data_IF_944044908171
#
_entry.id   IF_944044908171
#
_cell.length_a   1.000
_cell.length_b   1.000
_cell.length_c   1.000
_cell.angle_alpha   90.00
_cell.angle_beta   90.00
_cell.angle_gamma   90.00
#
_symmetry.space_group_name_H-M   'P 1'
#
loop_
_entity.id
_entity.type
_entity.pdbx_description
1 polymer ?
#
# COMPACT_ATOMS: atom_id res chain seq x y z
N UNK A 1 -1.08 -4.15 -31.14
CA UNK A 1 -0.69 -4.66 -29.98
C UNK A 1 -1.64 -4.77 -29.36
N UNK A 2 -1.83 -5.41 -28.12
CA UNK A 2 -2.92 -5.50 -27.24
C UNK A 2 -2.74 -4.19 -26.18
N UNK A 3 -1.83 -3.74 -25.51
CA UNK A 3 -1.52 -2.83 -24.70
C UNK A 3 -1.40 -1.27 -25.28
N UNK A 4 -1.14 -1.54 -26.77
CA UNK A 4 -1.60 0.04 -27.15
C UNK A 4 -0.37 1.08 -27.13
N UNK A 5 0.91 0.08 -26.36
CA UNK A 5 1.78 1.03 -26.17
C UNK A 5 3.27 0.91 -26.69
N UNK A 6 4.35 1.00 -27.17
CA UNK A 6 5.77 0.85 -27.67
C UNK A 6 6.74 0.59 -26.91
N UNK A 7 6.84 1.15 -25.47
CA UNK A 7 7.19 0.90 -24.56
C UNK A 7 6.44 0.33 -23.00
N UNK A 8 7.09 -0.44 -22.52
CA UNK A 8 6.56 -0.76 -21.32
C UNK A 8 7.48 -0.17 -20.20
N UNK A 9 8.34 0.58 -20.44
CA UNK A 9 9.08 1.18 -19.12
C UNK A 9 8.75 2.54 -19.11
N UNK A 10 8.31 3.03 -19.49
CA UNK A 10 7.72 5.08 -20.23
C UNK A 10 8.08 5.02 -18.61
N UNK A 11 7.88 6.14 -18.52
CA UNK A 11 8.10 7.41 -17.41
C UNK A 11 6.70 7.78 -16.97
N UNK A 12 5.61 7.95 -17.94
CA UNK A 12 4.77 8.27 -17.68
C UNK A 12 3.37 7.74 -18.06
N UNK A 13 3.70 6.40 -18.36
CA UNK A 13 2.60 5.46 -18.79
C UNK A 13 4.01 4.16 -18.27
N UNK A 14 3.66 3.17 -16.69
CA UNK A 14 4.29 2.46 -16.29
C UNK A 14 4.03 1.26 -16.40
N UNK A 15 3.65 0.76 -17.69
CA UNK A 15 2.93 -0.82 -17.90
C UNK A 15 3.57 -1.65 -17.14
N UNK A 16 4.73 -1.53 -17.48
CA UNK A 16 5.66 -2.90 -17.17
C UNK A 16 5.26 -3.22 -15.06
N UNK A 17 5.09 -1.83 -14.21
CA UNK A 17 4.54 -2.01 -12.90
C UNK A 17 3.27 -2.98 -12.54
N UNK A 18 2.53 -2.23 -13.53
CA UNK A 18 1.12 -2.93 -13.43
C UNK A 18 1.41 -4.35 -14.24
N UNK A 19 1.68 -4.86 -15.05
CA UNK A 19 2.09 -6.06 -15.74
C UNK A 19 2.38 -6.91 -14.65
N UNK A 20 3.54 -6.33 -13.81
CA UNK A 20 4.50 -7.35 -13.00
C UNK A 20 3.58 -7.25 -11.64
N UNK A 21 3.20 -6.22 -11.31
CA UNK A 21 2.14 -7.06 -10.18
C UNK A 21 0.88 -7.94 -10.60
N UNK A 22 0.52 -7.55 -12.24
CA UNK A 22 -0.64 -8.72 -12.08
C UNK A 22 -0.10 -10.36 -12.55
N UNK A 23 1.54 -10.35 -12.40
CA UNK A 23 2.07 -11.73 -12.95
C UNK A 23 2.12 -11.85 -11.10
N UNK A 24 2.77 -11.10 -10.45
CA UNK A 24 2.60 -11.10 -8.60
C UNK A 24 1.51 -11.70 -8.32
N UNK A 25 0.29 -11.13 -8.28
CA UNK A 25 -1.23 -11.14 -8.15
C UNK A 25 -1.39 -12.56 -8.24
N UNK A 26 -1.60 -13.32 -9.71
CA UNK A 26 -1.75 -13.99 -10.20
C UNK A 26 -0.53 -15.78 -9.14
N UNK A 27 0.23 -15.43 -9.85
CA UNK A 27 1.31 -16.60 -9.30
C UNK A 27 1.59 -16.85 -7.20
N UNK A 28 1.76 -16.04 -6.65
CA UNK A 28 2.49 -15.66 -5.51
C UNK A 28 0.87 -15.68 -4.90
N UNK A 29 0.26 -15.27 -5.08
CA UNK A 29 -1.03 -14.68 -4.13
C UNK A 29 -2.47 -15.96 -4.26
N UNK A 30 -2.79 -16.50 -4.02
CA UNK A 30 -3.63 -17.96 -4.07
C UNK A 30 -4.84 -17.29 -3.02
N UNK A 31 -5.94 -17.94 -4.01
CA UNK A 31 -6.76 -17.63 -2.89
C UNK A 31 -6.80 -18.60 -1.99
N UNK A 32 -7.83 -18.58 -0.67
CA UNK A 32 -7.89 -19.30 0.74
C UNK A 32 -6.31 -20.07 0.89
N UNK A 33 -5.20 -19.52 0.48
CA UNK A 33 -3.97 -19.63 1.29
C UNK A 33 -3.23 -18.24 2.48
N UNK A 34 -3.28 -17.48 1.14
CA UNK A 34 -3.00 -16.18 1.26
C UNK A 34 -3.83 -15.06 1.95
N UNK A 35 -5.01 -15.14 1.38
CA UNK A 35 -6.49 -14.22 1.39
C UNK A 35 -7.56 -14.64 1.14
N UNK A 36 -8.15 -14.21 1.45
CA UNK A 36 -9.96 -15.06 1.18
C UNK A 36 -10.70 -13.29 0.51
N UNK A 37 -11.47 -13.90 -0.21
CA UNK A 37 -13.12 -12.92 -0.66
C UNK A 37 -14.29 -13.01 0.00
N UNK A 38 -14.52 -11.77 1.03
CA UNK A 38 -15.52 -12.13 1.61
C UNK A 38 -16.38 -10.47 1.12
N UNK A 39 -17.89 -10.57 0.99
CA UNK A 39 -18.41 -9.31 1.48
C UNK A 39 -17.82 -8.22 0.01
N UNK A 40 -17.34 -8.92 -0.96
CA UNK A 40 -16.39 -8.22 -2.51
C UNK A 40 -15.18 -7.78 -1.87
N UNK A 41 -14.69 -7.65 -0.95
CA UNK A 41 -13.49 -7.44 -0.40
C UNK A 41 -12.62 -8.31 -0.51
N UNK A 42 -10.71 -8.25 -0.92
CA UNK A 42 -10.07 -9.34 -0.49
C UNK A 42 -9.21 -9.09 0.67
N UNK A 43 -9.43 -9.88 1.50
CA UNK A 43 -8.56 -10.13 3.22
C UNK A 43 -7.62 -10.83 3.53
N UNK A 44 -6.69 -10.26 3.95
CA UNK A 44 -5.14 -10.73 4.21
C UNK A 44 -5.52 -12.00 5.15
N UNK A 45 -4.78 -13.07 4.89
CA UNK A 45 -4.93 -14.43 5.71
C UNK A 45 -3.50 -14.15 6.38
N UNK A 46 -2.65 -13.96 7.71
CA UNK A 46 -1.69 -13.77 8.23
C UNK A 46 -0.99 -15.46 8.53
N UNK A 47 0.00 -15.29 7.80
CA UNK A 47 0.44 -16.83 7.39
C UNK A 47 1.15 -17.65 8.39
N UNK A 48 1.41 -16.96 9.77
CA UNK A 48 1.88 -17.62 11.17
C UNK A 48 0.51 -17.87 12.05
N UNK A 49 -0.60 -17.43 12.03
CA UNK A 49 -1.61 -17.43 13.01
C UNK A 49 -3.04 -18.04 12.31
N UNK A 50 -3.48 -17.68 10.70
CA UNK A 50 -4.39 -18.28 10.29
C UNK A 50 -5.27 -17.08 9.88
N UNK A 51 -5.06 -16.13 10.87
CA UNK A 51 -6.21 -15.26 11.44
C UNK A 51 -6.42 -14.08 10.10
N UNK A 52 -7.71 -13.62 9.70
CA UNK A 52 -8.09 -12.91 8.64
C UNK A 52 -7.44 -11.41 9.40
N UNK A 53 -7.15 -10.34 8.50
CA UNK A 53 -6.58 -8.90 8.89
C UNK A 53 -7.05 -7.82 7.53
N UNK A 54 -8.52 -8.12 8.08
CA UNK A 54 -9.57 -6.76 7.37
C UNK A 54 -9.13 -5.80 6.99
N UNK A 55 -8.07 -4.99 7.96
CA UNK A 55 -7.69 -3.72 8.23
C UNK A 55 -5.87 -3.74 7.07
N UNK A 56 -5.66 -5.04 7.13
CA UNK A 56 -4.60 -4.95 6.12
C UNK A 56 -4.38 -5.08 4.56
N UNK A 57 -3.68 -3.72 3.71
CA UNK A 57 -3.42 -4.42 2.50
C UNK A 57 -1.74 -4.33 1.77
N UNK A 58 -1.79 -4.93 0.86
CA UNK A 58 -0.58 -5.03 0.55
C UNK A 58 0.33 -3.93 -0.05
N UNK A 59 1.06 -3.60 0.39
CA UNK A 59 1.93 -2.29 -0.36
C UNK A 59 2.34 -3.01 -2.05
N UNK A 60 2.82 -1.61 -3.11
CA UNK A 60 3.39 -1.43 -4.33
C UNK A 60 2.28 -1.87 -4.91
N UNK A 61 0.65 -1.46 -4.96
CA UNK A 61 -0.27 -1.41 -5.78
C UNK A 61 -0.54 -3.28 -6.07
N UNK A 62 -0.25 -4.03 -5.36
CA UNK A 62 -0.10 -5.62 -5.22
C UNK A 62 -1.73 -6.00 -4.82
N UNK A 63 -2.15 -5.39 -3.61
CA UNK A 63 -3.60 -5.34 -3.54
C UNK A 63 -4.57 -4.83 -4.45
N UNK A 64 -4.53 -3.72 -5.06
CA UNK A 64 -5.11 -3.59 -6.28
C UNK A 64 -4.94 -4.61 -7.35
N UNK A 65 -4.28 -5.00 -7.41
CA UNK A 65 -4.06 -6.03 -8.94
C UNK A 65 -4.25 -7.68 -8.40
N UNK A 66 -4.93 -8.30 -6.88
CA UNK A 66 -5.15 -9.04 -6.63
C UNK A 66 -6.77 -8.53 -6.53
N UNK A 67 -7.36 -7.76 -6.02
CA UNK A 67 -8.86 -7.00 -6.40
C UNK A 67 -9.28 -7.07 -7.95
N UNK A 68 -8.64 -6.80 -8.82
CA UNK A 68 -8.55 -6.51 -10.00
C UNK A 68 -8.58 -8.45 -10.84
N UNK A 69 -7.86 -9.28 -10.09
CA UNK A 69 -7.72 -10.46 -10.70
C UNK A 69 -8.91 -11.33 -10.47
N UNK A 70 -9.69 -10.83 -8.79
CA UNK A 70 -10.82 -11.11 -8.56
C UNK A 70 -12.00 -10.75 -9.19
N UNK A 71 -11.99 -9.62 -10.18
CA UNK A 71 -13.07 -8.90 -10.58
C UNK A 71 -13.61 -8.20 -9.58
N UNK A 72 -12.98 -7.46 -8.62
CA UNK A 72 -13.41 -7.12 -7.15
C UNK A 72 -13.12 -5.15 -7.43
N UNK A 73 -14.41 -4.17 -7.21
CA UNK A 73 -14.27 -3.05 -7.07
C UNK A 73 -12.71 -2.72 -6.73
N UNK A 74 -12.41 -2.10 -7.49
CA UNK A 74 -10.47 -1.19 -6.82
C UNK A 74 -11.04 -0.60 -5.93
N UNK A 75 -10.42 -0.06 -4.56
CA UNK A 75 -10.19 0.87 -4.04
C UNK A 75 -8.76 1.71 -4.08
N UNK A 76 -9.01 2.83 -4.24
CA UNK A 76 -7.47 4.31 -4.26
C UNK A 76 -7.04 4.07 -3.24
N UNK A 77 -5.73 3.48 -2.78
CA UNK A 77 -4.67 3.68 -1.74
C UNK A 77 -4.36 5.33 -1.49
N UNK A 78 -4.67 5.73 -0.31
CA UNK A 78 -4.16 6.81 -0.19
C UNK A 78 -2.59 6.99 0.51
N UNK A 79 -1.55 7.66 -0.77
CA UNK A 79 -0.36 7.47 -0.73
C UNK A 79 0.64 8.58 0.02
N UNK A 80 1.52 7.98 0.82
CA UNK A 80 1.79 8.89 2.04
C UNK A 80 2.90 9.29 1.38
N UNK A 81 2.99 10.46 0.65
CA UNK A 81 3.98 11.27 0.22
C UNK A 81 4.95 11.71 0.59
N UNK A 82 5.26 12.22 1.90
CA UNK A 82 6.22 12.66 2.57
C UNK A 82 5.61 12.13 4.57
N UNK A 83 6.41 11.90 5.32
CA UNK A 83 6.12 11.60 6.87
C UNK A 83 7.12 12.33 7.45
N UNK A 84 6.98 13.09 8.82
CA UNK A 84 8.38 13.38 9.43
C UNK A 84 7.52 13.32 10.42
N UNK A 85 8.31 13.03 11.75
CA UNK A 85 7.90 13.01 13.41
C UNK A 85 8.18 14.53 13.65
N UNK A 86 6.78 14.78 15.16
CA UNK A 86 7.51 16.30 15.41
C UNK A 86 8.96 16.54 15.95
N UNK A 87 9.57 15.35 16.49
CA UNK A 87 11.07 15.31 17.33
C UNK A 87 11.71 15.46 16.28
N UNK A 88 11.50 14.82 15.12
CA UNK A 88 12.52 14.82 14.02
C UNK A 88 12.43 16.35 13.16
N UNK A 89 11.01 16.89 13.18
CA UNK A 89 11.16 18.27 12.42
C UNK A 89 11.68 19.28 13.52
N UNK A 90 11.01 19.37 14.35
CA UNK A 90 11.84 20.36 15.17
C UNK A 90 13.27 20.36 15.57
N UNK A 91 14.04 19.12 15.24
CA UNK A 91 15.63 19.50 15.02
C UNK A 91 16.22 19.71 14.15
N UNK A 92 15.21 19.92 13.18
CA UNK A 92 15.92 20.90 12.01
C UNK A 92 16.30 22.54 12.00
N UNK A 93 15.50 23.18 12.50
CA UNK A 93 15.82 24.29 13.50
C UNK A 93 16.92 25.35 14.12
N UNK A 94 17.75 25.70 13.66
CA UNK A 94 18.81 26.63 14.18
C UNK A 94 18.73 27.17 15.81
N UNK A 95 17.59 27.29 16.01
CA UNK A 95 17.12 27.93 17.25
C UNK A 95 15.43 27.38 17.61
N UNK A 96 15.44 26.83 18.67
CA UNK A 96 13.91 26.01 19.00
C UNK A 96 13.69 26.91 20.46
N UNK A 97 12.89 27.23 20.45
CA UNK A 97 11.65 27.86 21.40
C UNK A 97 10.31 27.36 21.64
N UNK A 98 9.33 27.31 22.75
CA UNK A 98 8.41 27.49 23.32
C UNK A 98 7.50 27.81 24.43
N UNK A 99 6.57 28.17 24.75
CA UNK A 99 6.58 28.18 25.64
C UNK A 99 4.68 27.43 26.02
N UNK A 100 4.90 27.35 27.65
CA UNK A 100 3.51 26.61 28.23
C UNK A 100 3.31 26.77 29.55
N UNK A 101 2.38 27.08 29.68
CA UNK A 101 1.89 27.20 31.85
C UNK A 101 2.42 25.90 32.28
N UNK A 102 2.30 24.76 31.87
CA UNK A 102 2.70 23.08 31.92
C UNK A 102 3.57 22.61 32.20
N UNK A 103 5.13 23.27 31.86
CA UNK A 103 6.22 22.61 31.22
C UNK A 103 7.13 22.30 32.30
N UNK A 104 6.77 22.33 33.28
CA UNK A 104 7.86 21.91 34.32
C UNK A 104 7.34 20.66 34.39
N UNK A 105 6.77 19.79 34.93
CA UNK A 105 6.20 18.49 34.91
C UNK A 105 6.43 17.37 33.83
N UNK A 106 6.89 18.10 32.97
CA UNK A 106 7.43 16.75 31.66
C UNK A 106 8.66 16.59 31.67
#
# INVERSE_FOLDING_TARGET
>A
MILGTNDLWDENDPWARFVTNALKAKEFYRRDVQYIVRNGKALIINELTGRVEPKRRWSDGIHQAVEAKEGLKIQADSVIVAQITYQSLFKLYPKLSGMTGTAKTE
#
